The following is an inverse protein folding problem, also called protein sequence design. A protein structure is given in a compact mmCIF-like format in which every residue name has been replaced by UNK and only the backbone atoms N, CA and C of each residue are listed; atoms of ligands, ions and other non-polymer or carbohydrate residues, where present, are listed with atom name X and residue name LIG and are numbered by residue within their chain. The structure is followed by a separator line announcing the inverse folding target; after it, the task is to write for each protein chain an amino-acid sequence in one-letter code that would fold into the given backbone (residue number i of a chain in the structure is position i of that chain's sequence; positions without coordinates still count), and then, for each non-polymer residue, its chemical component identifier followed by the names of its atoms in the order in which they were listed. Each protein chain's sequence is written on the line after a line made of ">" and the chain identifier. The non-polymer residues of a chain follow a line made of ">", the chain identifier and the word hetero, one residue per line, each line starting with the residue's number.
data_IF_622290050096
#
_entry.id   IF_622290050096
#
_cell.length_a   1.000
_cell.length_b   1.000
_cell.length_c   1.000
_cell.angle_alpha   90.00
_cell.angle_beta   90.00
_cell.angle_gamma   90.00
#
_symmetry.space_group_name_H-M   'P 1'
#
loop_
_entity.id
_entity.type
_entity.pdbx_description
1 polymer ?
#
# COMPACT_ATOMS: atom_id res chain seq x y z
N UNK A 1 -11.85 -12.00 -8.99
CA UNK A 1 -10.86 -12.50 -8.77
C UNK A 1 -11.33 -10.56 -7.86
N UNK A 2 -9.70 -10.75 -6.57
CA UNK A 2 -9.81 -9.05 -6.01
C UNK A 2 -8.66 -8.56 -6.94
N UNK A 3 -9.48 -6.89 -7.66
CA UNK A 3 -8.82 -6.16 -8.16
C UNK A 3 -8.53 -4.98 -7.23
N UNK A 4 -7.27 -4.14 -7.30
CA UNK A 4 -7.01 -2.88 -6.37
C UNK A 4 -6.86 -1.75 -7.55
N UNK A 5 -7.57 -0.74 -7.64
CA UNK A 5 -8.43 0.17 -8.78
C UNK A 5 -8.58 1.44 -7.81
N UNK A 6 -8.82 2.33 -8.08
CA UNK A 6 -9.28 3.94 -8.03
C UNK A 6 -10.85 3.70 -8.07
N UNK A 7 -11.19 3.19 -9.47
CA UNK A 7 -12.77 3.36 -9.87
C UNK A 7 -12.86 2.03 -10.58
N UNK A 8 -14.15 2.18 -10.46
CA UNK A 8 -15.01 -0.05 -11.10
C UNK A 8 -14.26 0.22 -12.81
N UNK A 9 -14.11 1.44 -13.38
CA UNK A 9 -13.73 1.43 -15.06
C UNK A 9 -12.18 0.50 -15.06
N UNK A 10 -11.47 1.22 -14.23
CA UNK A 10 -9.77 0.40 -13.93
C UNK A 10 -10.32 -0.71 -13.08
N UNK A 11 -10.83 -1.21 -12.62
CA UNK A 11 -11.43 -2.86 -11.82
C UNK A 11 -11.26 -3.28 -13.26
N UNK A 12 -12.41 -3.28 -14.17
CA UNK A 12 -12.61 -4.03 -15.31
C UNK A 12 -11.64 -4.29 -16.19
N UNK A 13 -11.10 -3.24 -16.52
CA UNK A 13 -9.44 -3.43 -17.57
C UNK A 13 -8.92 -4.19 -16.67
N UNK A 14 -8.22 -3.82 -15.38
CA UNK A 14 -7.23 -4.77 -14.80
C UNK A 14 -7.89 -6.43 -14.45
N UNK A 15 -9.24 -6.65 -14.32
CA UNK A 15 -9.68 -8.00 -14.56
C UNK A 15 -9.27 -8.18 -15.86
N UNK A 16 -9.87 -7.92 -16.82
CA UNK A 16 -9.51 -8.67 -18.04
C UNK A 16 -7.66 -9.28 -18.65
N UNK A 17 -6.68 -7.71 -17.97
CA UNK A 17 -5.77 -8.14 -18.09
C UNK A 17 -4.95 -9.32 -17.37
N UNK A 18 -5.61 -9.46 -16.27
CA UNK A 18 -5.06 -10.57 -15.50
C UNK A 18 -5.45 -11.88 -16.04
N UNK A 19 -6.91 -11.84 -16.50
CA UNK A 19 -7.93 -13.07 -16.91
C UNK A 19 -6.98 -13.73 -18.11
N UNK A 20 -6.69 -12.57 -19.23
CA UNK A 20 -6.35 -13.05 -20.09
C UNK A 20 -4.63 -13.62 -20.27
N UNK A 21 -4.24 -13.56 -18.95
CA UNK A 21 -2.94 -14.33 -18.39
C UNK A 21 -2.89 -15.34 -17.69
N UNK A 22 -4.04 -15.80 -17.25
CA UNK A 22 -4.53 -17.04 -16.24
C UNK A 22 -5.64 -18.35 -17.15
N UNK A 23 -6.13 -17.37 -18.18
CA UNK A 23 -6.89 -18.14 -18.87
C UNK A 23 -6.83 -17.77 -20.19
N UNK A 24 -7.30 -18.30 -21.50
CA UNK A 24 -7.69 -17.74 -22.78
C UNK A 24 -9.28 -16.77 -23.02
N UNK A 25 -9.20 -16.18 -22.07
CA UNK A 25 -10.67 -15.04 -22.39
C UNK A 25 -10.21 -14.02 -22.73
N UNK A 26 -11.04 -13.82 -23.30
CA UNK A 26 -10.72 -11.54 -23.86
C UNK A 26 -12.27 -11.07 -23.84
N UNK A 27 -12.58 -9.84 -23.60
CA UNK A 27 -13.62 -9.20 -23.60
C UNK A 27 -14.73 -8.67 -24.60
N UNK A 28 -14.01 -9.84 -25.82
CA UNK A 28 -15.05 -9.76 -27.24
C UNK A 28 -15.45 -10.49 -26.66
N UNK A 29 -15.15 -12.15 -26.28
CA UNK A 29 -15.85 -13.13 -26.06
C UNK A 29 -16.43 -12.96 -24.57
N UNK A 30 -16.44 -12.90 -24.18
CA UNK A 30 -16.99 -12.65 -22.45
C UNK A 30 -17.42 -11.29 -22.03
N UNK A 31 -18.38 -11.72 -20.75
CA UNK A 31 -18.95 -10.58 -19.86
C UNK A 31 -18.51 -10.43 -18.78
N UNK A 32 -18.78 -9.21 -17.72
CA UNK A 32 -18.49 -9.34 -16.38
C UNK A 32 -19.51 -9.62 -16.22
N UNK A 33 -20.20 -10.45 -15.53
CA UNK A 33 -21.71 -10.51 -14.44
C UNK A 33 -21.74 -9.45 -13.43
N UNK A 34 -20.94 -9.40 -12.26
CA UNK A 34 -20.90 -8.48 -11.77
C UNK A 34 -19.96 -7.27 -10.83
N UNK A 35 -19.76 -6.43 -10.87
CA UNK A 35 -18.47 -5.53 -10.01
C UNK A 35 -18.83 -5.18 -8.58
N UNK A 36 -18.38 -5.45 -7.77
CA UNK A 36 -18.89 -4.78 -6.47
C UNK A 36 -17.73 -4.64 -5.82
N UNK A 37 -17.59 -3.82 -4.77
CA UNK A 37 -16.78 -3.33 -3.88
C UNK A 37 -16.33 -4.01 -2.78
N UNK A 38 -15.54 -4.50 -2.01
CA UNK A 38 -15.20 -5.19 -1.10
C UNK A 38 -15.16 -4.25 0.14
N UNK A 39 -15.71 -3.91 1.31
CA UNK A 39 -15.51 -2.98 2.01
C UNK A 39 -14.30 -4.04 3.02
N UNK A 40 -13.85 -3.00 3.98
CA UNK A 40 -12.69 -3.24 5.16
C UNK A 40 -13.83 -4.06 6.14
N UNK A 41 -13.29 -5.29 6.52
CA UNK A 41 -14.80 -5.53 7.64
C UNK A 41 -14.45 -5.53 8.83
N UNK A 42 -12.86 -4.88 9.42
CA UNK A 42 -12.48 -4.06 10.69
C UNK A 42 -11.27 -2.60 10.20
N UNK A 43 -12.30 -1.86 9.77
CA UNK A 43 -11.06 -0.37 9.41
C UNK A 43 -11.04 0.26 10.84
N UNK A 44 -11.27 -0.27 11.99
CA UNK A 44 -10.52 0.69 13.53
C UNK A 44 -9.53 0.09 13.58
N UNK A 45 -9.03 -1.80 13.17
CA UNK A 45 -8.44 -2.59 14.17
C UNK A 45 -6.90 -2.71 13.13
N UNK A 46 -6.04 -2.11 13.59
CA UNK A 46 -4.61 -2.23 12.84
C UNK A 46 -4.06 -3.53 12.89
N UNK A 47 -3.62 -4.00 11.21
CA UNK A 47 -3.48 -5.45 11.00
C UNK A 47 -2.01 -5.20 10.17
N UNK A 48 -1.18 -6.14 10.49
CA UNK A 48 -0.03 -6.47 9.65
C UNK A 48 -0.42 -6.82 8.06
N UNK A 49 -0.15 -6.66 7.16
CA UNK A 49 -0.38 -7.32 5.85
C UNK A 49 0.89 -7.79 5.29
N UNK A 50 1.00 -8.76 4.46
CA UNK A 50 1.52 -9.17 3.50
C UNK A 50 1.30 -9.04 2.25
N UNK A 51 2.14 -8.62 1.20
CA UNK A 51 1.81 -8.49 -0.13
C UNK A 51 2.81 -9.37 -0.89
N UNK A 52 2.71 -10.45 -1.41
CA UNK A 52 3.00 -10.70 -2.62
C UNK A 52 2.90 -10.25 -4.01
N UNK A 53 3.94 -9.63 -4.35
CA UNK A 53 3.87 -9.04 -5.84
C UNK A 53 5.00 -9.78 -6.64
N UNK A 54 4.42 -9.30 -8.13
CA UNK A 54 5.39 -9.65 -9.28
C UNK A 54 5.76 -8.05 -9.72
N UNK A 55 6.79 -7.64 -10.27
CA UNK A 55 7.07 -6.44 -10.36
C UNK A 55 8.41 -6.07 -11.67
N UNK A 56 7.82 -5.93 -12.86
CA UNK A 56 9.12 -5.58 -13.87
C UNK A 56 10.29 -4.60 -13.51
N UNK A 57 11.50 -4.58 -13.79
CA UNK A 57 12.59 -3.66 -13.39
C UNK A 57 12.77 -3.43 -14.89
N UNK A 58 14.17 -2.65 -14.82
CA UNK A 58 14.88 -2.60 -16.05
C UNK A 58 15.35 -3.36 -16.78
N UNK A 59 15.73 -4.44 -15.68
CA UNK A 59 16.87 -5.52 -16.50
C UNK A 59 15.82 -6.62 -16.65
N UNK A 60 14.81 -6.98 -15.87
CA UNK A 60 14.05 -7.88 -15.91
C UNK A 60 12.72 -8.18 -14.94
N UNK A 61 11.82 -9.49 -14.56
CA UNK A 61 11.02 -9.54 -14.13
C UNK A 61 11.55 -9.98 -12.66
N UNK A 62 10.93 -9.41 -11.00
CA UNK A 62 11.33 -10.02 -10.04
C UNK A 62 10.20 -10.01 -9.32
N UNK A 63 10.25 -11.07 -8.33
CA UNK A 63 9.18 -11.44 -7.03
C UNK A 63 9.56 -11.28 -6.17
N UNK A 64 8.49 -10.27 -4.98
CA UNK A 64 8.58 -9.74 -3.76
C UNK A 64 7.81 -9.55 -2.81
N UNK A 65 8.07 -10.03 -1.86
CA UNK A 65 7.28 -10.25 -0.25
C UNK A 65 7.79 -9.29 0.62
N UNK A 66 7.04 -8.08 0.44
CA UNK A 66 6.79 -6.89 1.52
C UNK A 66 5.42 -7.20 2.20
N UNK A 67 6.05 -6.32 3.44
CA UNK A 67 4.71 -5.98 4.98
C UNK A 67 4.24 -5.22 4.88
N UNK A 68 3.37 -4.51 5.21
CA UNK A 68 2.61 -2.57 5.40
C UNK A 68 1.56 -3.45 6.82
N UNK A 69 1.52 -2.42 7.77
CA UNK A 69 0.91 -2.01 8.85
C UNK A 69 0.08 -1.39 8.54
N UNK A 70 -0.86 -1.58 8.67
CA UNK A 70 -2.42 -0.19 8.31
C UNK A 70 -3.38 -0.85 8.75
N UNK A 71 -4.69 -0.08 8.77
CA UNK A 71 -5.84 -0.62 8.86
C UNK A 71 -7.06 -1.44 7.85
N UNK A 72 -6.50 -1.03 6.78
CA UNK A 72 -7.25 -1.46 5.67
C UNK A 72 -6.39 -2.14 4.58
N UNK A 73 -6.91 -3.36 3.62
CA UNK A 73 -6.15 -3.92 2.28
C UNK A 73 -6.05 -2.83 1.50
N UNK A 74 -6.79 -2.07 1.47
CA UNK A 74 -6.72 -0.91 0.12
C UNK A 74 -5.70 0.34 0.51
N UNK A 75 -5.76 0.20 1.78
CA UNK A 75 -4.26 1.38 2.61
C UNK A 75 -3.18 0.38 2.27
N UNK A 76 -3.01 -0.43 2.31
CA UNK A 76 -1.96 -1.40 2.45
C UNK A 76 -1.13 -1.61 0.96
N UNK A 77 -2.43 -1.71 0.21
CA UNK A 77 -1.59 -1.90 -1.29
C UNK A 77 -1.39 -0.49 -1.61
N UNK A 78 -2.18 0.57 -1.31
CA UNK A 78 -1.31 1.90 -1.76
C UNK A 78 -0.33 2.58 -1.26
N UNK A 79 -0.06 1.68 0.46
CA UNK A 79 1.81 2.13 0.51
C UNK A 79 2.19 1.56 -0.34
N UNK A 80 2.13 0.29 -0.65
CA UNK A 80 2.82 -0.59 -1.72
C UNK A 80 3.21 -0.42 -2.90
N UNK A 81 2.39 0.30 -3.62
CA UNK A 81 2.27 1.29 -4.78
C UNK A 81 3.54 2.65 -4.81
N UNK A 82 3.19 3.29 -3.80
CA UNK A 82 4.51 4.58 -2.85
C UNK A 82 5.27 3.84 -3.34
N UNK A 83 5.59 2.82 -1.90
CA UNK A 83 6.69 2.63 -1.82
C UNK A 83 7.24 1.68 -3.03
N UNK A 84 7.19 1.35 -3.75
CA UNK A 84 7.66 0.66 -4.98
C UNK A 84 8.34 1.29 -5.99
N UNK A 85 7.31 2.81 -6.20
CA UNK A 85 7.31 3.82 -6.80
C UNK A 85 9.04 4.28 -5.92
N UNK A 86 8.99 4.81 -5.30
CA UNK A 86 10.06 4.81 -3.92
C UNK A 86 11.33 4.83 -4.06
N UNK A 87 11.23 3.43 -4.08
CA UNK A 87 12.89 2.64 -4.12
C UNK A 87 13.04 2.18 -5.23
N UNK A 88 12.06 1.46 -6.01
CA UNK A 88 12.63 0.64 -6.77
C UNK A 88 12.21 1.75 -8.41
N UNK A 89 11.51 2.96 -8.23
CA UNK A 89 11.22 3.74 -9.63
C UNK A 89 10.33 2.61 -10.47
N UNK A 90 9.55 1.94 -9.96
CA UNK A 90 8.35 0.98 -10.04
C UNK A 90 7.45 1.51 -10.55
N UNK A 91 6.38 1.98 -11.43
CA UNK A 91 5.52 2.34 -12.03
C UNK A 91 3.84 1.35 -11.99
N UNK A 92 2.58 1.86 -11.55
CA UNK A 92 1.55 1.32 -11.26
C UNK A 92 1.51 0.07 -12.40
N UNK A 93 1.82 0.24 -13.34
CA UNK A 93 1.27 -0.65 -14.56
C UNK A 93 2.80 -1.71 -14.78
N UNK A 94 3.48 -1.24 -14.05
CA UNK A 94 4.77 -2.73 -14.02
C UNK A 94 4.68 -3.60 -12.95
N UNK A 95 3.73 -3.50 -11.59
CA UNK A 95 3.52 -3.94 -10.16
C UNK A 95 2.09 -4.69 -10.98
N UNK A 96 2.14 -5.85 -10.95
CA UNK A 96 0.63 -6.74 -10.43
C UNK A 96 1.08 -7.58 -9.08
N UNK A 97 0.16 -7.06 -8.06
CA UNK A 97 -0.43 -7.78 -7.19
C UNK A 97 -0.76 -9.12 -7.22
N UNK A 98 -0.28 -10.18 -6.80
CA UNK A 98 -0.62 -11.58 -6.58
C UNK A 98 -1.36 -11.95 -5.83
N UNK A 99 -1.14 -11.65 -3.97
CA UNK A 99 -1.91 -12.27 -2.83
C UNK A 99 -1.61 -10.91 -2.16
N UNK A 100 -2.56 -11.05 -1.40
CA UNK A 100 -2.49 -9.74 -0.20
C UNK A 100 -2.91 -10.74 1.49
N UNK A 101 -2.89 -10.55 2.20
CA UNK A 101 -2.96 -11.52 3.39
C UNK A 101 -2.75 -10.66 4.62
N UNK A 102 -3.63 -11.01 5.78
CA UNK A 102 -3.70 -10.46 7.02
C UNK A 102 -2.33 -11.28 7.64
N UNK A 103 -1.36 -11.20 8.02
CA UNK A 103 -0.57 -11.85 8.66
C UNK A 103 -0.50 -11.65 10.36
N UNK A 104 -0.68 -12.76 11.60
CA UNK A 104 -0.08 -12.42 12.56
C UNK A 104 0.96 -11.62 13.18
N UNK A 105 1.50 -11.32 14.55
CA UNK A 105 2.35 -10.30 15.03
C UNK A 105 3.69 -11.60 14.64
N UNK A 106 3.49 -12.84 15.05
CA UNK A 106 4.44 -13.74 15.25
C UNK A 106 5.13 -14.29 13.54
N UNK A 107 4.49 -14.04 12.73
CA UNK A 107 4.89 -14.49 11.49
C UNK A 107 5.29 -13.36 10.47
N UNK A 108 5.73 -12.32 10.87
CA UNK A 108 6.22 -10.87 10.45
C UNK A 108 7.59 -11.50 10.56
N UNK A 109 8.30 -10.78 9.41
CA UNK A 109 9.44 -11.05 9.05
C UNK A 109 10.46 -9.48 8.45
N UNK A 110 9.81 -8.80 8.16
CA UNK A 110 10.39 -7.30 8.19
C UNK A 110 10.73 -6.49 9.70
N UNK A 111 11.68 -6.05 9.40
CA UNK A 111 12.04 -5.48 11.54
C UNK A 111 11.39 -4.41 11.31
N UNK A 112 11.17 -3.53 10.17
CA UNK A 112 10.13 -2.07 10.63
C UNK A 112 8.66 -2.62 10.42
N UNK A 113 8.33 -3.46 10.67
CA UNK A 113 7.20 -3.97 11.26
C UNK A 113 6.81 -4.38 12.38
N UNK A 114 7.80 -5.24 13.05
CA UNK A 114 8.31 -6.14 14.45
C UNK A 114 8.69 -4.74 15.07
N UNK A 115 9.26 -3.96 14.86
CA UNK A 115 9.46 -3.08 15.75
C UNK A 115 8.22 -2.43 16.41
N UNK A 116 6.83 -2.20 16.03
CA UNK A 116 5.71 -2.00 16.28
C UNK A 116 4.68 -2.70 17.03
N UNK A 117 5.40 -4.03 17.52
CA UNK A 117 4.62 -4.67 18.23
C UNK A 117 5.12 -4.75 19.23
N UNK A 118 5.03 -4.17 20.33
CA UNK A 118 5.14 -3.77 22.10
C UNK A 118 4.18 -3.28 22.13
N UNK A 119 3.56 -4.11 23.37
CA UNK A 119 2.22 -3.59 24.25
C UNK A 119 2.72 -2.05 25.09
N UNK A 120 3.91 -1.75 25.27
CA UNK A 120 4.36 -1.10 26.30
C UNK A 120 5.10 0.13 25.09
N UNK A 121 5.12 0.43 23.83
CA UNK A 121 5.67 1.46 23.26
C UNK A 121 5.43 2.69 23.49
N UNK A 122 6.51 3.47 23.70
CA UNK A 122 6.69 5.26 23.74
C UNK A 122 7.51 5.16 23.07
N UNK A 123 7.04 6.72 22.41
CA UNK A 123 8.35 7.18 21.93
C UNK A 123 8.47 8.67 21.79
N UNK A 124 8.90 9.79 22.09
CA UNK A 124 8.88 11.05 21.66
C UNK A 124 8.97 11.34 20.20
N UNK A 125 8.44 12.99 19.99
CA UNK A 125 8.38 13.04 19.03
C UNK A 125 9.56 14.53 18.51
N UNK A 126 10.88 14.07 18.87
CA UNK A 126 12.21 14.68 18.78
C UNK A 126 12.06 16.27 18.62
N UNK A 127 11.56 16.44 17.14
CA UNK A 127 11.02 17.55 15.68
C UNK A 127 10.15 17.69 15.53
N UNK A 128 9.17 18.23 15.67
CA UNK A 128 7.93 18.91 15.06
C UNK A 128 8.39 20.43 14.69
N UNK A 129 8.30 20.10 13.24
CA UNK A 129 8.46 21.31 12.57
C UNK A 129 7.36 22.17 12.05
N UNK A 130 6.95 23.19 12.25
CA UNK A 130 6.02 23.80 11.84
C UNK A 130 5.80 24.07 10.14
N UNK A 131 4.85 23.76 9.83
CA UNK A 131 3.76 24.11 8.26
C UNK A 131 4.41 25.62 7.67
N UNK A 132 5.61 26.22 6.85
CA UNK A 132 5.65 27.06 6.70
C UNK A 132 4.14 28.16 6.54
N UNK A 133 3.52 28.07 5.71
CA UNK A 133 1.91 28.23 5.76
C UNK A 133 1.37 28.75 7.06
N UNK A 134 1.45 28.14 8.02
CA UNK A 134 0.92 28.46 9.59
C UNK A 134 2.21 29.68 10.10
N UNK A 135 3.63 30.23 9.51
CA UNK A 135 4.15 31.02 10.35
C UNK A 135 3.74 32.22 9.17
N UNK A 136 4.01 33.25 9.69
CA UNK A 136 4.12 34.85 9.58
C UNK A 136 5.81 34.47 8.66
N UNK A 137 5.41 35.08 7.41
CA UNK A 137 6.53 35.80 6.54
C UNK A 137 7.47 36.21 7.06
N UNK A 138 7.52 37.37 7.90
CA UNK A 138 7.98 37.74 9.04
C UNK A 138 7.70 37.73 10.01
N UNK A 139 8.99 37.38 11.29
CA UNK A 139 8.63 37.04 12.63
C UNK A 139 9.39 37.45 13.33
N UNK A 140 9.24 38.36 14.44
CA UNK A 140 10.95 38.81 14.81
C UNK A 140 11.22 37.63 16.31
N UNK A 141 10.55 36.63 16.57
CA UNK A 141 11.14 35.32 16.89
C UNK A 141 11.32 34.33 16.01
N UNK A 142 11.82 33.27 16.17
CA UNK A 142 12.29 32.30 15.97
C UNK A 142 11.09 31.28 15.95
N UNK A 143 10.88 30.25 14.81
CA UNK A 143 9.86 29.21 16.01
C UNK A 143 10.34 27.81 16.82
N UNK A 144 10.00 27.89 17.59
CA UNK A 144 10.62 26.07 18.05
C UNK A 144 10.24 25.37 17.32
N UNK A 145 10.78 24.00 17.44
CA UNK A 145 10.80 22.81 17.35
C UNK A 145 10.40 21.60 18.24
N UNK A 146 10.98 21.97 19.15
CA UNK A 146 11.14 21.16 20.54
C UNK A 146 10.00 21.40 21.31
N UNK A 147 9.32 20.37 21.75
CA UNK A 147 8.01 20.68 22.53
C UNK A 147 7.93 19.55 23.97
N UNK A 148 7.61 19.93 25.01
CA UNK A 148 7.63 19.06 26.21
C UNK A 148 6.44 18.97 26.32
#
# INVERSE_FOLDING_TARGET
>A
MRIFSPDPIVAKSRFWYFLRQLKKFKKTTGEIVSIKEIPEKSPIKIKNFGIWLRYESRSGVHNMYREYRDLSVGGAVTQCYRDMGARHRARAHSIQIIKVEVIKAAACRRPQVKQFHNSTIRFPLPKRVHHYKRLNTFAYKRPSTYFL
#
